data_IF_234330728864
#
_entry.id   IF_234330728864
#
_cell.length_a   1.000
_cell.length_b   1.000
_cell.length_c   1.000
_cell.angle_alpha   90.00
_cell.angle_beta   90.00
_cell.angle_gamma   90.00
#
_symmetry.space_group_name_H-M   'P 1'
#
loop_
_entity.id
_entity.type
_entity.pdbx_description
1 polymer ?
#
# COMPACT_ATOMS: atom_id res chain seq x y z
N UNK A 1 10.03 49.16 -33.13
CA UNK A 1 10.36 48.01 -33.03
C UNK A 1 11.67 47.92 -32.23
N UNK A 2 11.92 46.72 -31.36
CA UNK A 2 13.31 46.16 -30.96
C UNK A 2 12.58 46.71 -29.26
N UNK A 3 12.73 45.63 -28.53
CA UNK A 3 12.97 44.85 -27.30
C UNK A 3 13.31 46.03 -25.62
N UNK A 4 12.54 45.31 -24.71
CA UNK A 4 12.75 45.29 -23.51
C UNK A 4 13.24 44.44 -23.02
N UNK A 5 14.09 44.53 -22.80
CA UNK A 5 15.06 42.63 -21.86
C UNK A 5 14.37 42.46 -20.61
N UNK A 6 13.24 41.79 -21.25
CA UNK A 6 13.07 41.02 -19.82
C UNK A 6 13.91 40.25 -18.95
N UNK A 7 14.68 40.48 -17.90
CA UNK A 7 15.31 40.06 -17.25
C UNK A 7 15.25 38.64 -17.14
N UNK A 8 16.41 38.12 -17.19
CA UNK A 8 16.95 36.68 -17.12
C UNK A 8 16.31 36.40 -15.53
N UNK A 9 15.95 35.84 -15.20
CA UNK A 9 15.52 35.01 -13.79
C UNK A 9 16.00 33.00 -14.29
N UNK A 10 17.36 32.78 -14.42
CA UNK A 10 17.54 31.66 -13.85
C UNK A 10 17.36 31.37 -12.37
N UNK A 11 16.36 30.71 -11.88
CA UNK A 11 16.15 30.09 -10.52
C UNK A 11 16.32 28.84 -10.86
N UNK A 12 17.69 28.71 -10.41
CA UNK A 12 18.65 27.68 -10.15
C UNK A 12 17.84 26.82 -8.99
N UNK A 13 16.95 26.01 -9.36
CA UNK A 13 16.25 25.21 -8.74
C UNK A 13 17.18 24.03 -7.95
N UNK A 14 18.39 24.54 -7.55
CA UNK A 14 18.97 22.95 -6.98
C UNK A 14 18.39 21.99 -6.08
N UNK A 15 18.33 20.95 -7.07
CA UNK A 15 17.51 19.86 -6.43
C UNK A 15 18.17 19.61 -5.69
N UNK A 16 17.43 19.64 -4.16
CA UNK A 16 17.90 18.78 -3.31
C UNK A 16 17.59 17.09 -3.47
N UNK A 17 18.66 16.45 -3.86
CA UNK A 17 18.81 15.22 -3.94
C UNK A 17 18.66 14.51 -2.51
N UNK A 18 17.62 13.89 -2.74
CA UNK A 18 17.39 13.11 -1.49
C UNK A 18 18.15 12.09 -1.09
N UNK A 19 19.21 12.00 -0.39
CA UNK A 19 20.13 10.90 0.22
C UNK A 19 19.09 9.93 1.22
N UNK A 20 18.57 9.13 -0.01
CA UNK A 20 18.46 8.06 -0.01
C UNK A 20 18.08 6.82 -0.82
N UNK A 21 18.79 6.16 -0.80
CA UNK A 21 18.90 4.48 -1.20
C UNK A 21 17.23 4.03 -1.38
N UNK A 22 16.26 3.81 -2.13
CA UNK A 22 15.28 3.21 -2.04
C UNK A 22 15.52 1.72 -1.92
N UNK A 23 15.96 1.80 -0.65
CA UNK A 23 15.46 -0.07 -0.30
C UNK A 23 14.67 -0.27 -0.91
N UNK A 24 15.30 -1.58 -1.92
CA UNK A 24 14.47 -2.50 -2.60
C UNK A 24 13.81 -2.67 -2.45
N UNK A 25 12.47 -2.44 -2.84
CA UNK A 25 10.65 -3.35 -2.34
C UNK A 25 11.53 -5.06 -2.70
N UNK A 26 11.81 -5.70 -2.38
CA UNK A 26 11.81 -7.25 -2.54
C UNK A 26 10.42 -7.88 -1.75
N UNK A 27 10.25 -7.82 -3.67
CA UNK A 27 8.69 -8.66 -3.67
C UNK A 27 8.23 -9.53 -3.57
N UNK A 28 9.27 -10.40 -3.06
CA UNK A 28 9.11 -12.17 -3.27
C UNK A 28 7.86 -12.60 -2.74
N UNK A 29 6.68 -11.85 -2.46
CA UNK A 29 5.50 -12.33 -2.05
C UNK A 29 4.59 -13.26 -2.67
N UNK A 30 4.48 -14.46 -2.96
CA UNK A 30 3.41 -15.63 -3.47
C UNK A 30 1.72 -14.92 -3.49
N UNK A 31 1.78 -14.63 -2.07
CA UNK A 31 0.47 -14.50 -1.63
C UNK A 31 0.29 -12.82 -1.49
N UNK A 32 -0.81 -12.62 -0.26
CA UNK A 32 -1.60 -11.27 0.14
C UNK A 32 0.00 -10.23 0.51
N UNK A 33 0.50 -9.26 -0.08
CA UNK A 33 1.52 -8.69 1.04
C UNK A 33 0.62 -8.19 2.43
N UNK A 34 -0.53 -7.84 2.85
CA UNK A 34 -0.40 -7.55 3.79
C UNK A 34 -0.58 -8.81 4.73
N UNK A 35 -0.35 -9.90 4.44
CA UNK A 35 -0.16 -11.51 5.07
C UNK A 35 0.61 -10.94 6.85
N UNK A 36 1.71 -10.50 6.67
CA UNK A 36 2.84 -10.33 7.63
C UNK A 36 2.20 -9.25 8.86
N UNK A 37 1.33 -8.59 8.53
CA UNK A 37 0.35 -7.29 9.55
C UNK A 37 -0.94 -7.92 9.42
N UNK A 38 -1.56 -7.89 8.70
CA UNK A 38 -2.93 -8.48 8.83
C UNK A 38 -3.06 -9.71 10.14
N UNK A 39 -4.63 -8.95 10.73
CA UNK A 39 -5.52 -9.52 11.95
C UNK A 39 -5.93 -10.58 11.82
N UNK A 40 -6.34 -10.40 10.43
CA UNK A 40 -7.60 -11.06 10.12
C UNK A 40 -6.89 -12.50 9.00
N UNK A 41 -5.34 -12.72 8.74
CA UNK A 41 -4.44 -13.53 8.00
C UNK A 41 -5.12 -14.88 8.23
N UNK A 42 -4.88 -15.97 7.25
CA UNK A 42 -5.41 -17.42 7.46
C UNK A 42 -4.26 -17.37 6.36
N UNK A 43 -3.51 -19.55 6.42
CA UNK A 43 -2.49 -20.14 5.96
C UNK A 43 -2.82 -19.56 4.38
N UNK A 44 -3.74 -19.84 3.43
CA UNK A 44 -3.93 -19.50 2.15
C UNK A 44 -3.37 -17.96 1.93
N UNK A 45 -2.99 -17.15 2.74
CA UNK A 45 -3.03 -15.54 2.35
C UNK A 45 -1.55 -15.60 1.63
N UNK A 46 -0.85 -16.71 2.45
CA UNK A 46 0.84 -16.64 2.10
C UNK A 46 1.08 -17.50 1.01
N UNK A 47 0.20 -18.35 0.08
CA UNK A 47 0.27 -19.20 -0.47
C UNK A 47 -0.08 -18.89 -1.97
N UNK A 48 -1.53 -18.47 -1.83
CA UNK A 48 -2.05 -17.89 -2.53
C UNK A 48 -2.73 -16.76 -2.83
N UNK A 49 -2.68 -16.17 -4.49
CA UNK A 49 -2.89 -14.54 -4.51
C UNK A 49 -3.93 -14.76 -4.62
N UNK A 50 -4.92 -13.92 -4.03
CA UNK A 50 -6.78 -13.38 -4.12
C UNK A 50 -6.89 -12.55 -5.41
N UNK A 51 -8.03 -13.43 -5.90
CA UNK A 51 -8.59 -12.27 -7.20
C UNK A 51 -9.18 -11.39 -6.80
N UNK A 52 -9.44 -10.12 -7.62
CA UNK A 52 -10.10 -9.21 -7.41
C UNK A 52 -11.92 -9.18 -7.56
N UNK A 53 -12.66 -9.36 -6.60
CA UNK A 53 -13.80 -9.42 -6.51
C UNK A 53 -14.48 -8.35 -6.30
N UNK A 54 -15.66 -8.00 -6.68
CA UNK A 54 -16.74 -6.90 -6.14
C UNK A 54 -17.62 -6.94 -5.04
N UNK A 55 -17.13 -6.27 -3.57
CA UNK A 55 -17.83 -6.71 -2.33
C UNK A 55 -19.10 -5.47 -2.58
N UNK A 56 -19.79 -4.75 -2.64
CA UNK A 56 -20.96 -3.70 -2.73
C UNK A 56 -20.12 -3.33 -4.57
N UNK A 57 -21.02 -2.60 -4.74
CA UNK A 57 -21.89 -1.40 -5.93
C UNK A 57 -20.52 -0.67 -6.03
N UNK A 58 -18.96 -0.46 -6.67
CA UNK A 58 -17.82 0.28 -7.39
C UNK A 58 -16.85 0.20 -6.05
N UNK A 59 -16.87 -1.21 -5.30
CA UNK A 59 -15.93 -1.22 -3.79
C UNK A 59 -15.26 -2.74 -4.47
N UNK A 60 -14.04 -2.95 -4.82
CA UNK A 60 -13.53 -4.16 -5.07
C UNK A 60 -12.67 -4.61 -4.13
N UNK A 61 -12.85 -5.48 -3.68
CA UNK A 61 -11.40 -5.81 -2.51
C UNK A 61 -10.67 -7.45 -3.25
N UNK A 62 -9.70 -8.14 -2.89
CA UNK A 62 -9.31 -9.16 -2.91
C UNK A 62 -8.80 -9.71 -1.52
N UNK A 63 -9.46 -9.09 -0.34
CA UNK A 63 -9.67 -10.64 1.03
C UNK A 63 -10.31 -11.02 1.29
N UNK A 64 -9.61 -12.34 1.26
CA UNK A 64 -11.18 -13.44 1.24
C UNK A 64 -12.10 -13.04 2.60
N UNK A 65 -11.83 -12.69 3.44
CA UNK A 65 -12.36 -12.08 4.75
C UNK A 65 -13.38 -11.06 4.59
N UNK A 66 -13.51 -10.38 3.31
CA UNK A 66 -13.97 -9.05 2.98
C UNK A 66 -15.47 -9.57 3.06
N UNK A 67 -16.00 -10.46 3.21
CA UNK A 67 -17.88 -10.75 3.52
C UNK A 67 -17.76 -10.89 4.70
N UNK A 68 -17.24 -11.66 5.35
CA UNK A 68 -17.35 -11.56 7.29
C UNK A 68 -16.75 -9.88 7.88
N UNK A 69 -16.04 -8.93 7.54
CA UNK A 69 -16.10 -7.82 7.94
C UNK A 69 -16.99 -7.05 7.43
N UNK A 70 -17.46 -6.95 6.04
CA UNK A 70 -18.68 -6.24 5.51
C UNK A 70 -19.74 -6.28 6.46
N UNK A 71 -20.32 -8.13 7.08
CA UNK A 71 -21.57 -8.22 7.88
C UNK A 71 -21.00 -8.34 9.35
N UNK A 72 -20.02 -7.33 9.76
CA UNK A 72 -19.74 -6.96 10.98
C UNK A 72 -19.27 -8.28 11.87
N UNK A 73 -18.84 -9.76 11.21
CA UNK A 73 -19.12 -10.58 11.62
C UNK A 73 -17.52 -10.94 12.77
N UNK A 74 -16.83 -9.96 11.94
CA UNK A 74 -15.15 -9.48 12.81
C UNK A 74 -14.98 -8.41 13.40
N UNK A 75 -15.68 -8.11 14.49
CA UNK A 75 -15.67 -6.57 15.29
C UNK A 75 -14.28 -6.85 16.46
N UNK A 76 -13.78 -8.02 16.74
CA UNK A 76 -12.50 -8.27 17.91
C UNK A 76 -11.66 -8.10 16.82
N UNK A 77 -10.59 -6.72 16.50
CA UNK A 77 -9.06 -7.23 16.54
C UNK A 77 -8.85 -6.99 17.76
N UNK A 78 -8.48 -7.93 17.76
CA UNK A 78 -7.90 -8.56 18.80
C UNK A 78 -6.12 -7.76 18.65
N UNK A 79 -5.93 -7.43 19.70
CA UNK A 79 -4.55 -5.89 19.33
C UNK A 79 -3.29 -6.82 20.42
N UNK A 80 -3.28 -7.81 18.60
CA UNK A 80 -1.72 -8.40 19.08
C UNK A 80 -0.86 -7.26 18.89
N UNK A 81 -0.88 -6.24 19.74
CA UNK A 81 0.74 -5.60 19.50
C UNK A 81 1.51 -6.32 20.51
N UNK A 82 2.47 -6.57 19.07
CA UNK A 82 3.62 -7.10 19.83
C UNK A 82 4.21 -8.55 20.26
N UNK A 83 4.12 -9.22 19.89
CA UNK A 83 5.17 -10.40 20.34
C UNK A 83 5.28 -11.23 19.15
N UNK A 84 6.78 -11.10 18.46
CA UNK A 84 7.07 -11.85 17.49
C UNK A 84 9.04 -12.05 18.69
N UNK A 85 9.46 -12.98 19.47
CA UNK A 85 10.44 -13.07 19.64
C UNK A 85 11.53 -12.37 18.75
#
# INVERSE_FOLDING_TARGET
>A
MAATLVGQRRKQQAAMQLKGEVLALSADYVGCRLYSRCPFAQPRCAEERQELRELAPGHRVRCWRAEDIQMGLMTEVKNVQNTLP
#
